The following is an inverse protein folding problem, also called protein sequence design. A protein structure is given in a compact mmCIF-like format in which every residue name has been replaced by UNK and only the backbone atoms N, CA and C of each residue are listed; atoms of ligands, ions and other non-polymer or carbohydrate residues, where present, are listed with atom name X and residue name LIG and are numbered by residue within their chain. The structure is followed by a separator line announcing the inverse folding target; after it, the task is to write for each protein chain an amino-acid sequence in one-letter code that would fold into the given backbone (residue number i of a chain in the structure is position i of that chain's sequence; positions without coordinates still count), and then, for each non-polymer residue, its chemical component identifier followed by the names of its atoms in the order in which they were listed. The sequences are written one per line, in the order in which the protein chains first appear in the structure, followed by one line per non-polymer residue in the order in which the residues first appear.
data_IF_763919526869
#
_entry.id   IF_763919526869
#
_cell.length_a   1.000
_cell.length_b   1.000
_cell.length_c   1.000
_cell.angle_alpha   90.00
_cell.angle_beta   90.00
_cell.angle_gamma   90.00
#
_symmetry.space_group_name_H-M   'P 1'
#
loop_
_entity.id
_entity.type
_entity.pdbx_description
1 polymer ?
#
# COMPACT_ATOMS: atom_id res chain seq x y z
N UNK A 1 -3.74 -75.06 8.64
CA UNK A 1 -3.96 -74.27 7.37
C UNK A 1 -4.06 -72.64 7.51
N UNK A 2 -2.96 -72.38 6.68
CA UNK A 2 -2.32 -72.14 4.99
C UNK A 2 -1.85 -70.21 5.20
N UNK A 3 -0.89 -70.65 5.51
CA UNK A 3 0.03 -68.80 5.24
C UNK A 3 -0.38 -68.81 3.52
N UNK A 4 -1.10 -67.21 3.33
CA UNK A 4 -0.39 -66.57 2.00
C UNK A 4 0.33 -65.12 2.10
N UNK A 5 1.46 -65.59 2.00
CA UNK A 5 2.03 -64.20 1.41
C UNK A 5 2.03 -64.02 0.16
N UNK A 6 1.53 -62.27 0.18
CA UNK A 6 1.63 -61.41 -1.14
C UNK A 6 2.84 -60.78 -1.22
N UNK A 7 3.93 -61.50 -1.54
CA UNK A 7 5.64 -60.75 -1.58
C UNK A 7 5.20 -59.91 -3.02
N UNK A 8 5.43 -58.16 -3.15
CA UNK A 8 5.44 -57.28 -3.38
C UNK A 8 5.85 -55.74 -3.04
N UNK A 9 6.57 -55.11 -3.84
CA UNK A 9 6.83 -53.77 -4.21
C UNK A 9 7.50 -53.02 -2.96
N UNK A 10 8.80 -52.83 -2.69
CA UNK A 10 9.21 -52.09 -2.17
C UNK A 10 9.12 -50.58 -3.48
N UNK A 11 9.04 -49.74 -4.08
CA UNK A 11 9.13 -48.57 -4.04
C UNK A 11 8.48 -47.24 -3.66
N UNK A 12 9.30 -46.07 -3.03
CA UNK A 12 8.79 -45.02 -2.34
C UNK A 12 7.94 -44.35 -2.96
N UNK A 13 7.22 -43.74 -1.63
CA UNK A 13 6.33 -42.56 -1.75
C UNK A 13 7.67 -41.49 -1.30
N UNK A 14 8.51 -41.29 -2.14
CA UNK A 14 9.18 -39.69 -1.47
C UNK A 14 8.72 -39.02 -0.54
N UNK A 15 9.18 -38.88 0.18
CA UNK A 15 9.23 -37.81 1.59
C UNK A 15 10.06 -36.68 0.66
N UNK A 16 8.80 -36.17 0.01
CA UNK A 16 9.44 -34.66 -0.22
C UNK A 16 9.85 -33.93 0.88
N UNK A 17 11.14 -34.13 1.24
CA UNK A 17 12.30 -33.01 1.92
C UNK A 17 12.19 -31.67 1.28
N UNK A 18 11.25 -31.17 1.32
CA UNK A 18 11.63 -29.59 0.78
C UNK A 18 12.85 -29.27 0.85
N UNK A 19 13.65 -29.13 0.17
CA UNK A 19 15.52 -28.57 0.35
C UNK A 19 14.82 -27.21 0.93
N UNK A 20 14.71 -26.32 2.15
CA UNK A 20 14.44 -25.04 2.64
C UNK A 20 15.57 -24.73 2.85
N UNK A 21 16.64 -24.16 1.36
CA UNK A 21 17.61 -23.15 1.03
C UNK A 21 16.51 -21.86 0.97
N UNK A 22 16.87 -21.29 2.03
CA UNK A 22 16.78 -20.09 2.10
C UNK A 22 16.35 -19.12 1.28
N UNK A 23 15.27 -19.05 0.87
CA UNK A 23 14.65 -17.89 0.42
C UNK A 23 14.06 -17.22 1.31
N UNK A 24 15.14 -16.28 1.95
CA UNK A 24 14.55 -14.92 2.29
C UNK A 24 13.58 -14.27 1.86
N UNK A 25 12.63 -14.47 1.58
CA UNK A 25 11.64 -12.87 1.28
C UNK A 25 12.21 -12.25 2.29
N UNK A 26 13.11 -10.81 1.12
CA UNK A 26 12.86 -9.64 1.80
C UNK A 26 11.76 -9.34 1.63
N UNK A 27 11.09 -8.73 2.88
CA UNK A 27 10.02 -7.55 2.65
C UNK A 27 10.66 -6.12 2.45
N UNK A 28 9.76 -5.36 1.51
CA UNK A 28 10.64 -3.98 1.35
C UNK A 28 9.93 -3.98 2.60
N UNK A 29 11.61 -2.87 2.86
CA UNK A 29 11.42 -2.63 4.92
C UNK A 29 10.17 -1.31 4.51
N UNK A 30 10.00 -0.60 5.54
CA UNK A 30 8.51 0.26 5.56
C UNK A 30 9.69 1.34 5.48
N UNK A 31 9.40 2.09 3.99
CA UNK A 31 9.84 3.31 3.92
C UNK A 31 9.74 4.52 4.96
N UNK A 32 10.55 4.90 5.59
CA UNK A 32 10.23 6.25 6.40
C UNK A 32 10.37 7.33 5.72
N UNK A 33 9.07 8.13 6.42
CA UNK A 33 9.24 9.66 5.66
C UNK A 33 8.66 10.63 7.01
N UNK A 34 8.91 11.89 6.73
CA UNK A 34 8.70 13.08 8.31
C UNK A 34 7.14 13.24 8.67
N UNK A 35 6.30 12.67 7.09
CA UNK A 35 4.88 12.93 7.78
C UNK A 35 4.34 11.93 6.64
N UNK A 36 3.09 11.50 7.11
CA UNK A 36 2.14 10.44 6.54
C UNK A 36 1.15 11.75 6.34
N UNK A 37 0.52 11.54 5.24
CA UNK A 37 -0.54 13.20 4.57
C UNK A 37 -1.60 12.08 4.07
N UNK A 38 -2.56 12.75 4.72
CA UNK A 38 -4.02 11.94 4.33
C UNK A 38 -4.79 13.59 3.52
N UNK A 39 -4.90 13.48 2.63
CA UNK A 39 -6.08 14.51 1.63
C UNK A 39 -7.28 13.84 1.76
N UNK A 40 -7.91 14.36 2.97
CA UNK A 40 -9.85 13.81 2.77
C UNK A 40 -10.39 14.70 2.16
N UNK A 41 -10.55 14.92 1.16
CA UNK A 41 -11.65 15.46 0.08
C UNK A 41 -12.86 15.49 0.21
N UNK A 42 -13.66 16.28 0.77
CA UNK A 42 -15.36 16.74 0.60
C UNK A 42 -15.51 16.18 -0.61
N UNK A 43 -16.78 14.63 -1.40
CA UNK A 43 -16.90 15.19 -2.69
C UNK A 43 -18.71 15.14 -2.86
N UNK A 44 -19.32 15.63 -1.70
CA UNK A 44 -20.32 15.48 -0.75
C UNK A 44 -21.41 16.67 -1.77
N UNK A 45 -22.87 16.41 -1.94
CA UNK A 45 -23.60 17.00 -3.26
C UNK A 45 -23.52 18.97 -2.93
N UNK A 46 -23.29 18.94 -1.63
CA UNK A 46 -22.85 20.64 -1.44
C UNK A 46 -21.66 20.83 -2.17
N UNK A 47 -20.99 20.34 -3.07
CA UNK A 47 -19.67 20.60 -3.07
C UNK A 47 -19.80 20.45 -4.84
N UNK A 48 -19.73 21.79 -5.48
CA UNK A 48 -20.16 21.79 -6.90
C UNK A 48 -18.62 21.29 -8.05
N UNK A 49 -18.79 21.29 -9.23
CA UNK A 49 -17.93 21.49 -9.39
C UNK A 49 -16.42 22.26 -9.99
N UNK A 50 -16.72 23.50 -9.47
CA UNK A 50 -16.08 24.66 -9.44
C UNK A 50 -15.24 24.51 -8.01
N UNK A 51 -15.92 24.37 -7.31
CA UNK A 51 -15.28 24.57 -5.95
C UNK A 51 -14.43 23.04 -5.54
N UNK A 52 -14.99 21.98 -6.39
CA UNK A 52 -14.28 20.68 -6.25
C UNK A 52 -12.79 20.85 -7.07
N UNK A 53 -12.88 21.58 -8.60
CA UNK A 53 -12.02 21.66 -9.11
C UNK A 53 -10.93 22.60 -8.54
N UNK A 54 -11.42 23.83 -7.52
CA UNK A 54 -10.45 24.92 -7.05
C UNK A 54 -10.04 24.40 -5.96
N UNK A 55 -10.57 23.69 -5.11
CA UNK A 55 -9.87 22.88 -3.96
C UNK A 55 -8.71 22.21 -4.33
N UNK A 56 -9.31 21.04 -5.52
CA UNK A 56 -7.87 20.41 -5.88
C UNK A 56 -6.77 21.27 -6.67
N UNK A 57 -6.96 22.27 -7.23
CA UNK A 57 -5.73 23.08 -8.04
C UNK A 57 -5.44 23.65 -6.48
N UNK A 58 -5.75 24.21 -5.30
CA UNK A 58 -5.47 24.20 -4.37
C UNK A 58 -4.38 23.29 -3.44
N UNK A 59 -4.67 22.03 -3.91
CA UNK A 59 -3.19 20.90 -3.41
C UNK A 59 -2.28 21.25 -4.59
N UNK A 60 -2.64 21.07 -5.83
CA UNK A 60 -1.28 21.24 -6.79
C UNK A 60 -0.54 22.48 -6.67
N UNK A 61 -1.19 23.01 -6.57
CA UNK A 61 -0.47 24.61 -6.14
C UNK A 61 0.19 24.26 -5.01
N UNK A 62 -0.14 23.89 -3.26
CA UNK A 62 0.68 23.53 -2.75
C UNK A 62 2.01 22.76 -3.13
N UNK A 63 1.71 21.66 -3.45
CA UNK A 63 2.62 20.69 -4.08
C UNK A 63 3.70 21.39 -4.71
N UNK A 64 3.48 21.94 -5.81
CA UNK A 64 4.48 23.09 -6.23
C UNK A 64 5.30 24.33 -5.55
N UNK A 65 4.50 24.87 -4.88
CA UNK A 65 4.79 25.80 -4.32
C UNK A 65 6.75 25.39 -3.58
N UNK A 66 7.31 26.35 -3.47
CA UNK A 66 8.89 26.16 -3.06
C UNK A 66 9.12 26.37 -1.83
N UNK A 67 8.37 27.23 -0.79
CA UNK A 67 8.17 27.04 0.66
C UNK A 67 7.79 25.36 1.07
N UNK A 68 6.49 24.69 0.63
CA UNK A 68 6.22 23.67 0.90
C UNK A 68 7.25 22.52 0.51
N UNK A 69 7.77 22.86 -0.80
CA UNK A 69 8.88 21.85 -1.16
C UNK A 69 10.22 22.55 0.00
N UNK A 70 10.39 23.08 0.22
CA UNK A 70 11.87 23.80 1.41
C UNK A 70 11.27 23.44 2.94
N UNK A 71 10.25 23.20 2.65
CA UNK A 71 10.02 22.84 4.80
C UNK A 71 9.89 21.19 4.49
N UNK A 72 9.32 20.19 2.97
CA UNK A 72 9.50 18.48 3.19
C UNK A 72 10.86 18.54 3.31
N UNK A 73 11.84 19.20 2.69
CA UNK A 73 13.26 18.94 2.44
C UNK A 73 14.00 19.44 3.97
N UNK A 74 13.53 19.95 4.34
CA UNK A 74 14.17 20.19 6.14
C UNK A 74 14.01 19.19 7.19
N UNK A 75 13.24 18.28 6.68
CA UNK A 75 12.64 17.06 7.54
C UNK A 75 14.28 16.52 7.42
N UNK A 76 14.40 15.54 8.41
CA UNK A 76 15.14 14.24 8.53
C UNK A 76 15.02 13.24 7.14
N UNK A 77 14.22 12.77 6.78
CA UNK A 77 13.67 11.99 5.49
C UNK A 77 13.75 12.78 4.26
N UNK A 78 13.89 13.83 4.56
CA UNK A 78 13.76 15.19 3.34
C UNK A 78 12.41 14.50 2.39
N UNK A 79 11.52 13.74 3.20
CA UNK A 79 10.12 13.47 2.10
C UNK A 79 8.77 12.68 2.71
N UNK A 80 7.90 13.15 2.35
CA UNK A 80 6.26 12.84 3.13
C UNK A 80 5.31 11.92 2.31
N UNK A 81 4.96 10.41 2.80
CA UNK A 81 3.69 10.44 2.15
C UNK A 81 2.44 10.52 1.95
N UNK A 82 1.92 10.91 1.14
CA UNK A 82 1.06 11.29 0.62
C UNK A 82 -0.24 10.74 0.48
N UNK A 83 -1.73 10.83 0.55
CA UNK A 83 -2.63 9.59 -0.25
C UNK A 83 -3.46 10.56 -0.36
N UNK A 84 -4.44 10.57 -1.56
CA UNK A 84 -5.53 11.30 -1.20
C UNK A 84 -7.06 10.27 -1.44
N UNK A 85 -7.93 10.87 -0.71
CA UNK A 85 -9.20 9.97 -0.33
C UNK A 85 -10.55 10.90 -0.44
N UNK A 86 -11.43 10.72 -1.08
CA UNK A 86 -12.72 11.50 -1.09
C UNK A 86 -13.61 11.00 -0.43
N UNK A 87 -14.56 11.42 0.34
CA UNK A 87 -15.51 11.37 1.24
C UNK A 87 -16.64 12.03 1.18
N UNK A 88 -18.20 11.31 1.32
CA UNK A 88 -19.38 12.11 1.16
C UNK A 88 -19.73 11.33 2.12
N UNK A 89 -20.98 11.79 2.99
CA UNK A 89 -21.69 11.19 4.15
C UNK A 89 -20.69 9.81 4.75
N UNK A 90 -21.44 8.80 5.61
CA UNK A 90 -20.97 7.78 6.20
C UNK A 90 -20.77 6.73 5.33
N UNK A 91 -21.54 6.67 4.16
CA UNK A 91 -21.14 5.26 3.28
C UNK A 91 -20.84 5.66 1.99
N UNK A 92 -19.65 6.90 1.85
CA UNK A 92 -18.75 7.02 1.18
C UNK A 92 -17.23 7.47 1.40
N UNK A 93 -16.66 6.70 1.38
CA UNK A 93 -15.17 6.53 1.84
C UNK A 93 -14.67 6.09 0.65
N UNK A 94 -13.32 6.74 0.12
CA UNK A 94 -12.74 6.12 -1.10
C UNK A 94 -11.13 6.93 -1.18
N UNK A 95 -10.19 5.64 -1.32
CA UNK A 95 -8.80 6.17 -1.54
C UNK A 95 -9.00 5.77 -2.72
N UNK A 96 -8.63 7.34 -3.69
CA UNK A 96 -8.86 7.51 -5.17
C UNK A 96 -7.27 7.60 -5.73
N UNK A 97 -6.33 8.05 -5.20
CA UNK A 97 -4.78 7.78 -5.10
C UNK A 97 -4.05 7.34 -4.00
N UNK A 98 -3.39 5.78 -4.19
CA UNK A 98 -2.84 5.14 -2.86
C UNK A 98 -2.03 5.92 -2.56
N UNK A 99 -0.98 5.54 -1.16
CA UNK A 99 0.17 6.50 -0.91
C UNK A 99 1.12 6.68 -2.04
N UNK A 100 1.76 7.83 -1.87
CA UNK A 100 3.16 8.03 -3.39
C UNK A 100 4.03 9.16 -2.23
N UNK A 101 5.06 9.10 -2.43
CA UNK A 101 6.08 9.78 -1.81
C UNK A 101 6.44 10.47 -3.17
#
# INVERSE_FOLDING_TARGET
MRYSRVRGGLVGFLTILAISLGVSFAWPAPVSVDLELVLAVDVSGSVDEVEGKLQRMGYVNAFRSPSVLRAIQSGRHKSIAVTYMEWAGFDFQRVVVGWKR
#
